data_IF_389624884878
#
_entry.id   IF_389624884878
#
_cell.length_a   1.000
_cell.length_b   1.000
_cell.length_c   1.000
_cell.angle_alpha   90.00
_cell.angle_beta   90.00
_cell.angle_gamma   90.00
#
_symmetry.space_group_name_H-M   'P 1'
#
loop_
_entity.id
_entity.type
_entity.pdbx_description
1 polymer ?
#
# COMPACT_ATOMS: atom_id res chain seq x y z
N UNK A 1 -18.35 -2.80 -12.09
CA UNK A 1 -17.76 -3.62 -11.60
C UNK A 1 -16.88 -3.36 -10.42
N UNK A 2 -16.59 -4.49 -9.22
CA UNK A 2 -15.41 -3.89 -8.07
C UNK A 2 -14.22 -4.54 -8.79
N UNK A 3 -13.38 -4.14 -8.25
CA UNK A 3 -11.46 -4.26 -8.61
C UNK A 3 -11.43 -4.92 -6.72
N UNK A 4 -10.71 -5.16 -6.54
CA UNK A 4 -9.82 -6.13 -5.12
C UNK A 4 -8.59 -5.81 -5.56
N UNK A 5 -8.52 -4.62 -4.68
CA UNK A 5 -6.63 -4.64 -4.60
C UNK A 5 -6.20 -5.45 -3.33
N UNK A 6 -5.60 -6.32 -3.33
CA UNK A 6 -4.45 -6.67 -2.24
C UNK A 6 -3.07 -5.78 -2.23
N UNK A 7 -2.80 -5.78 -0.79
CA UNK A 7 -2.02 -4.90 -0.38
C UNK A 7 -1.39 -5.66 0.54
N UNK A 8 0.13 -6.43 -0.01
CA UNK A 8 0.97 -7.50 0.91
C UNK A 8 2.20 -6.63 1.81
N UNK A 9 2.11 -6.51 3.10
CA UNK A 9 3.77 -5.64 3.76
C UNK A 9 4.69 -6.65 3.42
N UNK A 10 5.71 -5.98 2.87
CA UNK A 10 7.25 -6.37 2.24
C UNK A 10 8.37 -6.20 3.83
N UNK A 11 7.80 -4.61 3.98
CA UNK A 11 8.85 -4.12 4.95
C UNK A 11 8.10 -3.16 5.50
N UNK A 12 7.62 -3.19 7.12
CA UNK A 12 6.79 -2.63 7.65
C UNK A 12 7.61 -1.04 7.63
N UNK A 13 6.62 -0.01 7.08
CA UNK A 13 6.79 1.55 6.68
C UNK A 13 7.78 1.34 6.21
N UNK A 14 8.10 0.88 5.02
CA UNK A 14 9.25 0.66 3.54
C UNK A 14 9.21 0.35 2.59
N UNK A 15 8.36 -0.89 2.36
CA UNK A 15 7.82 -2.06 1.33
C UNK A 15 6.43 -2.73 1.27
N UNK A 16 5.58 -1.81 0.09
CA UNK A 16 4.67 -3.08 0.31
C UNK A 16 4.43 -3.30 -1.19
N UNK A 17 3.64 -4.64 -0.93
CA UNK A 17 3.43 -4.88 -2.88
C UNK A 17 1.63 -4.71 -2.97
N UNK A 18 1.71 -3.98 -4.03
CA UNK A 18 0.25 -3.28 -4.14
C UNK A 18 -0.24 -4.55 -5.41
N UNK A 19 -0.63 -5.13 -5.60
CA UNK A 19 -1.47 -5.85 -6.52
C UNK A 19 -1.00 -6.40 -7.18
N UNK A 20 0.64 -6.44 -7.18
CA UNK A 20 1.45 -7.13 -7.82
C UNK A 20 2.50 -5.90 -8.16
N UNK A 21 2.63 -4.61 -7.61
CA UNK A 21 3.52 -3.33 -7.89
C UNK A 21 4.06 -3.56 -6.49
N UNK A 22 5.46 -3.30 -6.78
CA UNK A 22 5.98 -2.90 -5.33
C UNK A 22 6.38 -1.35 -5.04
N UNK A 23 5.40 -0.99 -3.91
CA UNK A 23 5.50 0.33 -3.40
C UNK A 23 6.80 0.49 -2.35
N UNK A 24 7.53 1.33 -2.60
CA UNK A 24 8.32 1.61 -1.30
C UNK A 24 9.03 2.76 -0.83
N UNK A 25 9.34 3.33 0.04
CA UNK A 25 9.56 4.99 0.79
C UNK A 25 11.05 5.39 0.25
N UNK A 26 11.31 6.19 -0.36
CA UNK A 26 11.87 6.91 -0.95
C UNK A 26 12.78 8.06 -0.03
N UNK A 27 14.11 8.01 -0.29
CA UNK A 27 15.09 9.09 0.50
C UNK A 27 14.18 10.22 1.08
N UNK A 28 13.41 10.73 0.44
CA UNK A 28 12.85 11.72 0.80
C UNK A 28 10.91 11.84 1.98
N UNK A 29 10.91 10.32 1.76
CA UNK A 29 10.06 10.03 2.69
C UNK A 29 8.27 10.19 1.92
N UNK A 30 9.13 9.78 0.47
CA UNK A 30 7.82 10.11 -0.86
C UNK A 30 7.55 8.34 -0.79
N UNK A 31 6.56 7.83 -1.16
CA UNK A 31 5.71 6.72 -1.69
C UNK A 31 5.91 6.33 -3.10
N UNK A 32 6.98 5.93 -3.86
CA UNK A 32 6.90 5.26 -5.21
C UNK A 32 6.91 4.12 -5.22
N UNK A 33 6.18 3.87 -6.62
CA UNK A 33 6.21 2.33 -7.30
C UNK A 33 7.41 2.33 -8.51
N UNK A 34 8.10 0.94 -8.72
CA UNK A 34 8.55 0.34 -9.41
C UNK A 34 8.13 0.76 -10.67
N UNK A 35 6.66 0.72 -11.18
CA UNK A 35 6.01 0.40 -11.95
C UNK A 35 4.53 1.35 -11.97
N UNK A 36 3.99 1.47 -12.81
CA UNK A 36 2.85 2.15 -13.45
C UNK A 36 1.45 1.92 -12.18
N UNK A 37 1.14 2.12 -11.37
CA UNK A 37 -0.10 1.67 -10.66
C UNK A 37 -1.37 2.16 -11.29
N UNK A 38 -2.50 1.87 -11.11
CA UNK A 38 -4.07 2.12 -11.65
C UNK A 38 -4.50 3.27 -10.98
N UNK A 39 -5.19 3.84 -10.86
CA UNK A 39 -5.96 5.00 -10.30
C UNK A 39 -6.87 3.95 -9.18
N UNK A 40 -7.16 3.17 -9.30
CA UNK A 40 -7.62 2.10 -8.34
C UNK A 40 -6.60 1.67 -7.05
N UNK A 41 -5.39 1.09 -7.95
CA UNK A 41 -4.13 0.66 -7.17
C UNK A 41 -3.76 1.87 -6.25
N UNK A 42 -3.71 2.73 -7.00
CA UNK A 42 -3.12 4.01 -5.61
C UNK A 42 -4.12 4.48 -5.00
N UNK A 43 -5.46 4.37 -5.03
CA UNK A 43 -6.68 4.58 -4.13
C UNK A 43 -6.81 3.57 -3.30
N UNK A 44 -6.46 2.52 -3.63
CA UNK A 44 -6.21 0.84 -2.17
C UNK A 44 -5.20 1.87 -1.21
N UNK A 45 -4.07 2.10 -1.84
CA UNK A 45 -2.84 2.25 -1.50
C UNK A 45 -2.65 3.38 -0.22
N UNK A 46 -3.49 4.62 -0.42
CA UNK A 46 -3.84 5.23 0.46
C UNK A 46 -4.32 5.45 1.34
N UNK A 47 -5.89 4.45 0.89
CA UNK A 47 -6.38 3.84 2.29
C UNK A 47 -5.65 2.93 3.20
N UNK A 48 -4.55 2.05 2.85
CA UNK A 48 -4.11 1.44 3.26
C UNK A 48 -2.93 2.04 4.24
N UNK A 49 -2.50 3.24 3.30
CA UNK A 49 -1.53 3.98 4.46
C UNK A 49 -2.24 4.92 5.38
N UNK A 50 -2.99 5.27 5.07
CA UNK A 50 -4.28 6.25 6.21
C UNK A 50 -4.57 5.14 7.48
N UNK A 51 -4.68 3.89 7.09
CA UNK A 51 -5.42 3.14 7.99
C UNK A 51 -4.57 2.18 8.71
N UNK A 52 -3.52 1.61 8.05
CA UNK A 52 -2.84 0.68 9.09
C UNK A 52 -1.23 2.05 9.20
N UNK A 53 -0.70 2.62 7.91
CA UNK A 53 0.86 2.67 7.95
C UNK A 53 0.72 3.85 9.08
N UNK A 54 -0.18 4.68 8.98
CA UNK A 54 -0.08 6.22 9.69
C UNK A 54 -0.79 5.57 10.95
N UNK A 55 -1.14 4.52 11.08
CA UNK A 55 -2.30 4.34 12.63
C UNK A 55 -1.17 3.80 13.53
N UNK A 56 -1.01 4.62 14.44
CA UNK A 56 -0.53 4.11 15.51
C UNK A 56 -0.97 2.79 16.32
N UNK A 57 -2.32 2.74 15.99
CA UNK A 57 -2.30 1.15 16.71
C UNK A 57 -1.86 -0.02 16.08
N UNK A 58 -1.63 -0.34 14.90
CA UNK A 58 -0.64 -0.63 14.00
C UNK A 58 0.52 -1.16 14.05
N UNK A 59 1.40 -1.95 15.06
CA UNK A 59 2.71 -2.09 15.10
C UNK A 59 3.29 -2.89 14.22
N UNK A 60 2.50 -4.08 13.98
CA UNK A 60 2.64 -5.06 12.61
C UNK A 60 2.06 -4.84 11.84
N UNK A 61 2.28 -4.59 10.39
CA UNK A 61 1.16 -3.99 9.58
C UNK A 61 0.88 -5.42 8.64
N UNK A 62 0.06 -5.58 8.05
CA UNK A 62 -0.72 -7.36 7.89
C UNK A 62 -1.20 -6.94 6.50
N UNK A 63 -1.47 -8.07 5.84
CA UNK A 63 -2.22 -8.35 4.47
C UNK A 63 -3.43 -7.59 4.74
N UNK A 64 -3.86 -6.68 3.58
CA UNK A 64 -5.02 -6.04 3.45
C UNK A 64 -5.72 -6.08 2.17
N UNK A 65 -6.94 -6.51 1.60
CA UNK A 65 -7.52 -6.26 0.60
C UNK A 65 -8.79 -5.56 0.46
N UNK A 66 -9.07 -4.66 -0.37
CA UNK A 66 -9.78 -3.73 -0.59
C UNK A 66 -10.13 -3.45 -1.61
N UNK A 67 -11.94 -3.13 -2.02
CA UNK A 67 -12.56 -3.20 -3.44
C UNK A 67 -12.95 -1.49 -3.78
N UNK A 68 -12.69 -1.33 -4.88
CA UNK A 68 -12.51 -0.18 -5.73
C UNK A 68 -13.33 -0.07 -6.58
#
# INVERSE_FOLDING_TARGET
MSVIITIIPLEDHQQYNVNGHTVYKDSNDNWVSRTDMSDMELRAFRRYKSQVIENPAFKTHTKATYKV
#
